data_IF_807872973503
#
_entry.id   IF_807872973503
#
_cell.length_a   1.000
_cell.length_b   1.000
_cell.length_c   1.000
_cell.angle_alpha   90.00
_cell.angle_beta   90.00
_cell.angle_gamma   90.00
#
_symmetry.space_group_name_H-M   'P 1'
#
loop_
_entity.id
_entity.type
_entity.pdbx_description
1 polymer ?
#
# COMPACT_ATOMS: atom_id res chain seq x y z
N UNK A 1 -28.23 -28.72 -55.46
CA UNK A 1 -28.60 -27.52 -56.51
C UNK A 1 -30.24 -28.13 -56.16
N UNK A 2 -31.39 -27.78 -56.33
CA UNK A 2 -31.08 -26.13 -56.02
C UNK A 2 -32.41 -25.96 -54.72
N UNK A 3 -32.39 -24.80 -54.28
CA UNK A 3 -32.25 -23.40 -54.53
C UNK A 3 -32.11 -22.63 -52.90
N UNK A 4 -31.61 -21.95 -52.67
CA UNK A 4 -31.08 -20.58 -53.48
C UNK A 4 -32.06 -19.38 -52.85
N UNK A 5 -31.23 -18.32 -51.44
CA UNK A 5 -32.13 -17.67 -51.46
C UNK A 5 -31.20 -16.43 -50.18
N UNK A 6 -30.03 -16.13 -50.80
CA UNK A 6 -29.37 -14.87 -49.77
C UNK A 6 -29.98 -13.75 -50.18
N UNK A 7 -30.29 -12.83 -48.68
CA UNK A 7 -30.56 -11.37 -48.91
C UNK A 7 -29.44 -10.87 -48.11
N UNK A 8 -29.08 -10.06 -49.15
CA UNK A 8 -27.83 -9.16 -48.29
C UNK A 8 -28.90 -7.99 -48.40
N UNK A 9 -28.68 -6.75 -47.29
CA UNK A 9 -28.83 -5.57 -48.07
C UNK A 9 -28.42 -4.68 -46.55
N UNK A 10 -27.49 -3.88 -47.17
CA UNK A 10 -26.82 -2.77 -46.87
C UNK A 10 -27.05 -1.71 -45.42
N UNK A 11 -26.30 -1.41 -44.06
CA UNK A 11 -25.96 0.13 -43.67
C UNK A 11 -27.17 0.35 -43.41
N UNK A 12 -27.08 1.09 -42.73
CA UNK A 12 -27.60 2.67 -41.79
C UNK A 12 -27.05 2.80 -40.47
N UNK A 13 -26.07 3.88 -40.28
CA UNK A 13 -25.61 4.28 -39.00
C UNK A 13 -26.46 5.33 -38.97
N UNK A 14 -26.45 5.23 -37.44
CA UNK A 14 -26.79 6.31 -36.68
C UNK A 14 -26.52 6.48 -35.52
N UNK A 15 -25.39 7.55 -35.50
CA UNK A 15 -24.66 7.91 -34.26
C UNK A 15 -25.94 8.43 -33.92
N UNK A 16 -25.77 8.72 -32.72
CA UNK A 16 -27.16 9.91 -32.68
C UNK A 16 -25.76 10.31 -30.80
N UNK A 17 -25.55 11.79 -31.20
CA UNK A 17 -24.81 12.12 -30.50
C UNK A 17 -25.95 13.09 -29.99
N UNK A 18 -25.68 12.97 -28.39
CA UNK A 18 -26.05 14.03 -27.44
C UNK A 18 -24.88 14.94 -26.94
N UNK A 19 -24.84 15.84 -27.23
CA UNK A 19 -24.24 17.06 -27.08
C UNK A 19 -24.45 17.74 -25.68
N UNK A 20 -23.87 18.16 -24.45
CA UNK A 20 -23.97 19.17 -23.85
C UNK A 20 -23.24 19.69 -22.94
N UNK A 21 -22.42 20.45 -23.52
CA UNK A 21 -21.50 21.50 -23.57
C UNK A 21 -20.78 22.00 -21.74
N UNK A 22 -19.86 21.52 -21.73
CA UNK A 22 -19.20 21.90 -20.27
C UNK A 22 -18.08 23.18 -20.84
N UNK A 23 -18.23 24.17 -20.30
CA UNK A 23 -17.48 25.74 -20.64
C UNK A 23 -16.26 25.59 -19.02
N UNK A 24 -14.87 25.92 -19.42
CA UNK A 24 -13.77 26.39 -18.73
C UNK A 24 -12.94 25.49 -18.64
N UNK A 25 -11.98 25.53 -19.60
CA UNK A 25 -10.46 25.79 -19.41
C UNK A 25 -9.76 26.25 -20.74
N UNK A 26 -9.17 27.51 -20.59
CA UNK A 26 -8.84 28.22 -22.18
C UNK A 26 -7.36 28.33 -21.27
N UNK A 27 -5.86 28.53 -21.87
CA UNK A 27 -5.13 29.16 -21.99
C UNK A 27 -3.97 28.32 -21.09
N UNK A 28 -2.71 28.32 -21.84
CA UNK A 28 -1.42 28.37 -21.95
C UNK A 28 -1.07 27.65 -22.98
N UNK A 29 -0.87 28.52 -24.27
CA UNK A 29 0.13 28.06 -25.35
C UNK A 29 0.82 29.37 -25.13
N UNK A 30 2.43 28.57 -25.34
CA UNK A 30 3.54 29.44 -25.44
C UNK A 30 4.89 29.42 -25.22
N UNK A 31 5.40 28.03 -25.57
CA UNK A 31 6.82 28.42 -25.52
C UNK A 31 7.75 26.82 -26.52
N UNK A 32 7.90 27.30 -27.89
CA UNK A 32 8.16 26.88 -28.88
C UNK A 32 9.99 26.02 -28.86
N UNK A 33 9.50 24.82 -29.35
CA UNK A 33 10.52 23.34 -28.97
C UNK A 33 11.41 24.33 -30.28
N UNK A 34 12.86 23.81 -29.77
CA UNK A 34 14.13 24.24 -30.96
C UNK A 34 14.75 22.71 -30.82
N UNK A 35 14.56 22.00 -32.06
CA UNK A 35 15.12 20.85 -32.13
C UNK A 35 16.27 20.73 -31.72
N UNK A 36 16.90 19.81 -31.48
CA UNK A 36 18.82 19.52 -31.66
C UNK A 36 18.96 18.11 -31.83
N UNK A 37 19.44 17.82 -33.05
CA UNK A 37 19.88 16.78 -33.61
C UNK A 37 20.12 15.97 -33.25
N UNK A 38 19.93 14.17 -33.05
CA UNK A 38 20.69 12.94 -32.86
C UNK A 38 21.84 12.62 -33.17
N UNK A 39 23.00 12.76 -33.70
CA UNK A 39 23.67 11.54 -33.91
C UNK A 39 24.12 10.18 -33.63
N UNK A 40 24.18 9.75 -34.29
CA UNK A 40 24.30 8.01 -34.24
C UNK A 40 25.89 7.62 -33.43
N UNK A 41 26.00 6.96 -32.62
CA UNK A 41 27.59 6.29 -32.04
C UNK A 41 27.13 4.69 -31.32
N UNK A 42 27.30 4.15 -31.99
CA UNK A 42 27.19 2.67 -30.85
C UNK A 42 28.54 2.59 -30.41
N UNK A 43 28.30 2.00 -29.05
CA UNK A 43 29.15 1.32 -28.23
C UNK A 43 28.43 0.83 -27.15
N UNK A 44 29.13 -0.17 -26.92
CA UNK A 44 29.10 -1.08 -25.49
C UNK A 44 30.63 -0.70 -25.11
N UNK A 45 30.72 -0.86 -23.98
CA UNK A 45 30.56 -2.06 -22.88
C UNK A 45 31.38 -1.06 -21.18
N UNK A 46 30.77 -2.11 -20.20
CA UNK A 46 31.60 -2.28 -19.00
C UNK A 46 30.52 -1.59 -17.54
N UNK A 47 30.50 -1.95 -16.99
CA UNK A 47 29.93 -2.10 -15.22
C UNK A 47 30.85 -0.72 -14.94
N UNK A 48 29.93 0.53 -14.75
CA UNK A 48 30.09 1.37 -13.26
C UNK A 48 29.79 1.05 -11.63
N UNK A 49 30.50 0.65 -11.26
CA UNK A 49 30.40 0.59 -9.59
C UNK A 49 30.57 1.92 -9.15
N UNK A 50 30.02 2.95 -8.76
CA UNK A 50 30.01 4.51 -8.40
C UNK A 50 29.22 4.98 -7.64
N UNK A 51 28.44 4.22 -6.76
CA UNK A 51 27.89 5.25 -5.29
C UNK A 51 28.44 6.12 -4.89
N UNK A 52 27.55 7.42 -4.59
CA UNK A 52 28.15 8.67 -4.19
C UNK A 52 28.01 8.17 -2.65
N UNK A 53 29.15 8.27 -1.44
CA UNK A 53 28.35 8.33 -0.38
C UNK A 53 27.46 9.90 -0.19
N UNK A 54 25.96 8.98 0.56
CA UNK A 54 25.24 9.97 1.22
C UNK A 54 25.90 10.08 2.69
N UNK A 55 26.22 11.96 3.67
CA UNK A 55 26.47 12.06 4.37
C UNK A 55 25.02 11.55 5.38
N UNK A 56 25.04 10.15 5.97
CA UNK A 56 24.33 10.27 7.10
C UNK A 56 24.79 10.68 8.57
N UNK A 57 23.78 11.61 8.95
CA UNK A 57 24.17 11.77 10.73
C UNK A 57 24.14 10.88 11.40
N UNK A 58 25.42 10.64 12.06
CA UNK A 58 25.45 9.72 13.55
C UNK A 58 24.34 9.81 14.47
N UNK A 59 23.34 8.96 14.74
CA UNK A 59 22.38 9.07 15.29
C UNK A 59 23.24 9.26 17.07
N UNK A 60 22.64 10.56 17.68
CA UNK A 60 23.43 10.93 18.81
C UNK A 60 23.75 9.39 19.62
N UNK A 61 24.70 9.09 20.38
CA UNK A 61 25.70 8.62 21.62
C UNK A 61 24.91 9.24 22.74
N UNK A 62 23.23 9.53 23.17
CA UNK A 62 22.82 9.86 24.27
C UNK A 62 22.37 9.16 24.74
N UNK A 63 21.99 8.59 26.39
CA UNK A 63 20.80 8.47 27.05
C UNK A 63 19.81 8.73 26.33
N UNK A 64 18.28 8.11 26.86
CA UNK A 64 16.50 8.19 26.31
C UNK A 64 16.49 9.25 27.17
N UNK A 65 16.59 10.43 27.28
CA UNK A 65 15.81 11.46 27.45
C UNK A 65 14.20 11.32 27.18
N UNK A 66 12.86 11.59 27.37
CA UNK A 66 11.61 11.21 27.14
C UNK A 66 11.39 11.57 25.61
N UNK A 67 10.74 10.67 24.73
CA UNK A 67 10.73 11.30 23.71
C UNK A 67 10.07 12.53 23.31
N UNK A 68 10.64 13.21 22.53
CA UNK A 68 9.87 14.18 22.30
C UNK A 68 8.89 13.85 21.11
N UNK A 69 7.66 14.62 20.96
CA UNK A 69 6.53 14.45 19.88
C UNK A 69 6.93 14.43 18.88
N UNK A 70 6.22 13.12 17.86
CA UNK A 70 7.03 13.47 16.40
C UNK A 70 6.73 14.88 15.72
N UNK A 71 7.54 15.06 14.67
CA UNK A 71 7.81 16.12 13.89
C UNK A 71 6.81 15.86 13.13
N UNK A 72 6.09 16.68 12.91
CA UNK A 72 4.26 17.01 11.97
C UNK A 72 5.01 16.91 10.41
N UNK A 73 3.97 15.71 10.22
CA UNK A 73 3.73 15.45 8.59
C UNK A 73 4.40 16.51 7.73
N UNK A 74 3.90 17.65 7.40
CA UNK A 74 4.41 19.07 6.33
C UNK A 74 5.75 19.31 6.82
N UNK A 75 6.69 18.63 7.26
CA UNK A 75 8.06 18.79 7.53
C UNK A 75 8.95 17.82 6.40
N UNK A 76 7.85 16.47 6.13
CA UNK A 76 8.14 15.44 5.13
C UNK A 76 7.88 16.30 3.86
N UNK A 77 8.67 17.37 3.30
CA UNK A 77 8.15 17.58 2.13
C UNK A 77 9.23 17.59 0.93
N UNK A 78 8.50 17.35 -0.24
CA UNK A 78 9.91 17.35 -1.12
C UNK A 78 9.01 18.00 -2.81
N UNK A 79 9.57 18.54 -3.23
CA UNK A 79 9.45 18.79 -4.65
C UNK A 79 9.22 17.24 -5.58
N UNK A 80 8.53 17.08 -6.22
CA UNK A 80 8.66 15.41 -7.13
C UNK A 80 7.37 16.06 -8.54
N UNK A 81 7.78 15.09 -9.55
CA UNK A 81 6.79 15.31 -10.39
C UNK A 81 5.92 14.13 -10.52
N UNK A 82 4.53 14.73 -10.88
CA UNK A 82 3.27 13.62 -10.43
C UNK A 82 3.28 12.39 -11.68
N UNK A 83 4.42 12.57 -12.51
CA UNK A 83 4.45 11.64 -13.64
C UNK A 83 4.82 10.45 -12.91
N UNK A 84 6.13 10.73 -11.87
CA UNK A 84 6.55 9.72 -10.97
C UNK A 84 5.24 8.44 -10.89
N UNK A 85 4.95 8.72 -10.25
CA UNK A 85 3.37 7.93 -9.20
C UNK A 85 2.99 6.88 -10.36
N UNK A 86 3.29 5.53 -10.04
CA UNK A 86 3.19 4.44 -10.65
C UNK A 86 1.51 4.39 -11.01
N UNK A 87 0.76 5.06 -11.70
CA UNK A 87 -0.34 4.47 -11.95
C UNK A 87 -1.30 3.13 -12.41
N UNK A 88 -0.55 2.70 -12.55
CA UNK A 88 -0.74 1.63 -12.89
C UNK A 88 0.36 0.06 -12.92
N UNK A 89 0.37 -1.41 -13.06
CA UNK A 89 0.94 -2.29 -12.68
C UNK A 89 2.03 -2.14 -13.40
N UNK A 90 2.79 -2.64 -13.03
CA UNK A 90 4.61 -3.28 -14.39
C UNK A 90 3.84 -4.00 -15.64
N UNK A 91 2.91 -5.15 -14.61
CA UNK A 91 2.82 -5.90 -15.87
C UNK A 91 2.24 -5.57 -17.38
N UNK A 92 1.14 -4.35 -16.60
CA UNK A 92 0.93 -3.85 -18.07
C UNK A 92 1.50 -2.58 -18.50
N UNK A 93 2.63 -2.35 -18.48
CA UNK A 93 3.83 -1.48 -18.41
C UNK A 93 4.70 -2.08 -19.60
N UNK A 94 4.39 -3.45 -19.45
CA UNK A 94 5.17 -3.96 -20.15
C UNK A 94 6.31 -4.86 -19.85
N UNK A 95 6.74 -5.06 -18.17
CA UNK A 95 7.74 -5.73 -17.33
C UNK A 95 7.20 -6.35 -16.21
N UNK A 96 8.16 -7.42 -16.05
CA UNK A 96 7.91 -8.34 -14.98
C UNK A 96 7.47 -7.39 -13.25
N UNK A 97 7.19 -8.04 -12.57
CA UNK A 97 6.71 -7.53 -10.92
C UNK A 97 8.50 -7.38 -10.36
N UNK A 98 9.53 -7.88 -10.49
CA UNK A 98 11.23 -7.79 -10.37
C UNK A 98 11.89 -7.37 -10.97
N UNK A 99 10.92 -6.27 -12.01
CA UNK A 99 11.84 -5.87 -13.29
C UNK A 99 12.31 -4.15 -12.31
N UNK A 100 11.19 -4.07 -11.25
CA UNK A 100 10.92 -2.94 -10.79
C UNK A 100 12.48 -2.26 -10.49
N UNK A 101 12.72 -1.37 -10.54
CA UNK A 101 13.85 -0.52 -9.54
C UNK A 101 14.60 -0.68 -7.78
N UNK A 102 15.14 -1.18 -7.49
CA UNK A 102 15.74 -1.12 -6.35
C UNK A 102 16.94 -0.13 -6.10
N UNK A 103 16.67 0.34 -5.31
CA UNK A 103 17.68 1.47 -4.63
C UNK A 103 17.75 0.65 -3.20
N UNK A 104 19.39 0.71 -3.16
CA UNK A 104 19.91 -0.24 -1.93
C UNK A 104 20.65 0.97 -1.15
N UNK A 105 20.57 1.38 0.52
CA UNK A 105 21.17 2.27 1.04
C UNK A 105 21.76 1.45 2.03
N UNK A 106 23.22 1.35 1.97
CA UNK A 106 24.02 1.09 3.55
C UNK A 106 23.73 2.11 4.69
N UNK A 107 22.60 1.60 5.66
CA UNK A 107 23.01 3.06 6.69
C UNK A 107 24.37 3.38 7.22
N UNK A 108 25.29 2.55 7.22
CA UNK A 108 26.49 2.78 8.27
C UNK A 108 27.80 3.45 7.29
N UNK A 109 27.50 3.03 6.15
CA UNK A 109 28.49 3.80 4.75
C UNK A 109 27.91 5.04 3.97
N UNK A 110 26.43 5.07 4.36
CA UNK A 110 26.16 5.85 3.17
C UNK A 110 26.01 5.62 1.70
N UNK A 111 26.47 4.21 1.61
CA UNK A 111 26.72 3.28 -0.06
C UNK A 111 25.15 3.64 -0.71
N UNK A 112 24.98 4.43 -1.74
CA UNK A 112 23.61 4.32 -2.82
C UNK A 112 24.02 2.93 -3.45
N UNK A 113 23.83 2.31 -3.63
CA UNK A 113 23.48 1.04 -5.20
C UNK A 113 22.42 1.42 -6.08
N UNK A 114 22.13 1.57 -7.06
CA UNK A 114 20.67 1.52 -8.08
C UNK A 114 20.75 -0.50 -8.96
N UNK A 115 19.73 -1.25 -8.68
CA UNK A 115 19.58 -2.43 -9.12
C UNK A 115 18.48 -2.45 -9.44
N UNK A 116 18.16 -3.82 -9.44
CA UNK A 116 16.43 -4.44 -10.19
C UNK A 116 16.35 -4.98 -8.90
N UNK A 117 15.03 -5.48 -8.25
CA UNK A 117 14.00 -6.04 -7.41
C UNK A 117 14.89 -7.43 -7.31
N UNK A 118 14.43 -8.14 -8.72
CA UNK A 118 15.15 -9.60 -8.69
C UNK A 118 16.81 -9.26 -8.47
N UNK A 119 17.28 -8.46 -7.84
CA UNK A 119 18.97 -8.93 -7.48
C UNK A 119 18.62 -8.74 -5.61
N UNK A 120 17.66 -8.58 -5.04
CA UNK A 120 17.75 -8.56 -3.79
C UNK A 120 18.04 -9.75 -2.86
N UNK A 121 17.90 -11.09 -3.37
CA UNK A 121 19.11 -11.89 -3.48
C UNK A 121 20.07 -12.17 -2.67
N UNK A 122 20.93 -10.75 -3.73
CA UNK A 122 22.40 -10.78 -3.70
C UNK A 122 22.55 -10.17 -2.12
N UNK A 123 21.92 -9.19 -1.68
CA UNK A 123 21.89 -8.78 -0.27
C UNK A 123 21.45 -9.48 1.03
N UNK A 124 20.51 -10.93 0.58
CA UNK A 124 20.34 -11.33 1.43
C UNK A 124 21.40 -13.12 2.06
N UNK A 125 21.61 -13.33 3.06
CA UNK A 125 22.41 -14.20 3.85
C UNK A 125 21.41 -15.67 3.82
N UNK A 126 22.17 -16.66 4.05
CA UNK A 126 21.63 -17.97 4.84
C UNK A 126 21.85 -17.52 6.37
N UNK A 127 20.10 -18.09 7.07
CA UNK A 127 20.09 -17.80 8.49
C UNK A 127 19.58 -16.57 8.50
N UNK A 128 19.03 -15.54 7.29
CA UNK A 128 18.42 -14.19 7.61
C UNK A 128 16.98 -14.34 7.63
N UNK A 129 16.05 -13.59 8.33
CA UNK A 129 14.33 -13.93 8.98
C UNK A 129 14.10 -13.19 7.55
N UNK A 130 13.29 -13.33 6.55
CA UNK A 130 12.69 -12.67 5.84
C UNK A 130 11.21 -12.10 6.07
N UNK A 131 10.36 -11.39 6.32
CA UNK A 131 9.14 -10.98 7.25
C UNK A 131 8.08 -10.74 5.81
N UNK A 132 7.38 -10.81 5.90
CA UNK A 132 6.20 -10.53 4.38
C UNK A 132 5.01 -10.65 5.18
N UNK A 133 4.11 -9.60 4.84
CA UNK A 133 2.63 -9.46 5.56
C UNK A 133 2.01 -10.60 4.08
N UNK A 134 1.28 -11.13 4.53
CA UNK A 134 0.47 -12.08 3.86
C UNK A 134 -1.18 -12.10 3.36
N UNK A 135 -1.43 -10.80 4.08
CA UNK A 135 -2.54 -10.19 4.11
C UNK A 135 -3.28 -10.39 2.31
N UNK A 136 -4.20 -10.41 1.85
CA UNK A 136 -4.67 -10.42 0.71
C UNK A 136 -6.37 -10.03 0.50
N UNK A 137 -6.05 -9.13 -0.57
CA UNK A 137 -7.17 -7.90 -0.98
C UNK A 137 -8.52 -8.65 -1.21
N UNK A 138 -9.47 -8.46 -0.58
CA UNK A 138 -10.88 -8.72 -1.07
C UNK A 138 -11.61 -7.72 -1.54
N UNK A 139 -12.42 -7.78 -2.09
CA UNK A 139 -14.31 -7.14 -2.36
C UNK A 139 -14.66 -6.55 -1.24
N UNK A 140 -14.11 -5.77 -0.81
CA UNK A 140 -14.38 -5.31 0.73
C UNK A 140 -15.25 -3.90 0.78
N UNK A 141 -15.52 -3.35 -0.56
CA UNK A 141 -16.74 -2.11 -0.89
C UNK A 141 -18.00 -2.82 -1.08
N UNK A 142 -18.69 -2.61 -0.23
CA UNK A 142 -19.92 -3.01 -0.23
C UNK A 142 -20.91 -1.83 -0.55
N UNK A 143 -21.99 -1.74 -1.42
CA UNK A 143 -22.82 -0.91 -1.73
C UNK A 143 -24.28 -1.25 -1.16
N UNK A 144 -24.50 -0.27 -0.18
CA UNK A 144 -26.45 -1.10 -0.02
C UNK A 144 -27.25 -0.10 0.10
N UNK A 145 -28.22 -0.42 1.16
CA UNK A 145 -28.94 0.52 1.74
C UNK A 145 -29.42 0.35 3.05
N UNK A 146 -30.42 1.20 4.00
CA UNK A 146 -29.57 1.35 5.02
C UNK A 146 -30.76 0.62 5.60
N UNK A 147 -32.40 0.10 5.08
CA UNK A 147 -33.54 -0.57 5.31
C UNK A 147 -34.16 0.83 5.31
N UNK A 148 -34.42 1.67 4.94
CA UNK A 148 -35.24 2.66 4.78
C UNK A 148 -35.58 3.55 3.68
N UNK A 149 -34.46 3.14 2.36
CA UNK A 149 -33.97 3.22 0.92
C UNK A 149 -33.02 4.39 0.77
N UNK A 150 -32.40 4.67 2.45
CA UNK A 150 -30.82 5.42 2.74
C UNK A 150 -29.77 4.63 2.08
N UNK A 151 -28.87 5.48 1.02
CA UNK A 151 -27.61 4.79 0.45
C UNK A 151 -26.90 4.20 1.87
N UNK A 152 -25.73 3.39 2.02
CA UNK A 152 -24.94 2.96 2.77
C UNK A 152 -23.73 2.52 1.78
N UNK A 153 -22.73 3.02 2.18
CA UNK A 153 -21.14 2.20 1.76
C UNK A 153 -20.58 1.80 3.02
N UNK A 154 -20.25 0.22 3.17
CA UNK A 154 -19.62 -0.57 4.01
C UNK A 154 -18.30 -0.97 3.44
N UNK A 155 -17.39 -0.51 4.07
CA UNK A 155 -15.64 -1.07 3.75
C UNK A 155 -15.52 -1.94 5.18
N UNK A 156 -15.15 -2.90 4.31
CA UNK A 156 -15.05 -4.56 5.31
C UNK A 156 -13.65 -4.44 5.09
N UNK A 157 -13.15 -5.33 6.65
CA UNK A 157 -11.54 -5.17 7.03
C UNK A 157 -11.54 -6.57 8.35
N UNK A 158 -10.10 -7.23 8.15
CA UNK A 158 -9.81 -8.03 9.58
C UNK A 158 -11.29 -8.45 9.97
N UNK A 159 -11.31 -10.16 8.96
CA UNK A 159 -12.54 -10.99 9.56
C UNK A 159 -12.00 -11.49 10.93
N UNK A 160 -13.31 -11.99 11.52
CA UNK A 160 -13.30 -12.38 12.73
C UNK A 160 -13.40 -13.80 12.61
N UNK A 161 -13.16 -14.67 13.83
CA UNK A 161 -13.00 -16.46 13.95
C UNK A 161 -14.75 -16.76 14.29
N UNK A 162 -15.45 -15.60 14.89
CA UNK A 162 -17.10 -15.45 15.16
C UNK A 162 -18.01 -15.44 13.76
N UNK A 163 -17.21 -15.29 12.90
CA UNK A 163 -17.83 -14.65 11.83
C UNK A 163 -18.21 -13.24 11.01
N UNK A 164 -17.80 -12.67 12.36
CA UNK A 164 -17.96 -11.28 12.11
C UNK A 164 -16.54 -10.44 11.39
N UNK A 165 -17.12 -9.45 10.74
CA UNK A 165 -15.88 -8.69 10.08
C UNK A 165 -16.26 -7.15 11.01
N UNK A 166 -14.79 -6.68 10.96
CA UNK A 166 -14.62 -5.25 10.99
C UNK A 166 -14.78 -3.96 10.32
N UNK A 167 -15.83 -3.46 10.29
CA UNK A 167 -15.96 -1.99 9.02
C UNK A 167 -15.96 -0.46 9.64
N UNK A 168 -15.79 0.03 8.30
CA UNK A 168 -16.40 1.42 8.26
C UNK A 168 -17.59 1.60 7.45
N UNK A 169 -18.44 2.74 8.35
CA UNK A 169 -20.02 2.90 7.63
C UNK A 169 -19.70 3.91 7.32
N UNK A 170 -20.57 4.46 6.14
CA UNK A 170 -20.67 5.79 5.70
C UNK A 170 -22.16 5.67 4.83
N UNK A 171 -23.03 6.85 4.99
CA UNK A 171 -22.85 7.91 6.18
C UNK A 171 -22.68 7.57 7.39
N UNK A 172 -22.23 7.92 8.44
CA UNK A 172 -22.30 7.84 9.88
C UNK A 172 -23.32 7.34 10.28
N UNK A 173 -24.54 8.25 9.95
CA UNK A 173 -25.95 8.33 10.78
C UNK A 173 -26.01 6.73 10.32
N UNK A 174 -26.06 5.96 9.53
CA UNK A 174 -26.38 5.16 9.05
C UNK A 174 -25.77 3.70 10.60
N UNK A 175 -24.91 4.23 11.30
CA UNK A 175 -24.43 2.90 12.14
C UNK A 175 -25.43 3.25 13.78
N UNK A 176 -25.95 2.23 13.66
CA UNK A 176 -26.39 1.86 15.06
C UNK A 176 -26.46 0.88 15.39
N UNK A 177 -26.22 -0.16 17.10
CA UNK A 177 -26.28 -1.38 17.11
C UNK A 177 -27.20 -2.09 16.73
N UNK A 178 -27.68 -3.13 15.89
CA UNK A 178 -28.84 -3.58 15.97
C UNK A 178 -29.30 -3.10 14.45
N UNK A 179 -28.53 -2.53 13.83
CA UNK A 179 -29.20 -2.00 12.77
C UNK A 179 -28.82 -2.91 11.48
N UNK A 180 -29.95 -3.52 10.67
CA UNK A 180 -29.71 -4.08 9.49
C UNK A 180 -29.39 -3.43 8.36
N UNK A 181 -28.34 -3.75 7.44
CA UNK A 181 -28.61 -3.11 6.30
C UNK A 181 -28.16 -3.89 4.98
N UNK A 182 -28.48 -3.70 3.96
CA UNK A 182 -28.92 -4.58 2.78
C UNK A 182 -28.11 -4.05 1.49
N UNK A 183 -27.51 -5.40 1.12
CA UNK A 183 -26.40 -5.78 -0.15
C UNK A 183 -26.76 -6.33 -1.34
N UNK A 184 -26.40 -6.09 -2.44
CA UNK A 184 -26.58 -6.70 -3.18
C UNK A 184 -28.15 -6.76 -3.85
N UNK A 185 -28.10 -7.46 -5.55
CA UNK A 185 -29.63 -7.24 -5.56
C UNK A 185 -30.83 -7.61 -4.69
N UNK A 186 -31.52 -6.59 -5.06
CA UNK A 186 -32.93 -7.07 -4.10
C UNK A 186 -32.61 -7.18 -2.48
N UNK A 187 -31.64 -7.04 -2.20
CA UNK A 187 -31.16 -6.87 -0.80
C UNK A 187 -30.73 -8.75 -0.68
N UNK A 188 -30.20 -9.22 -1.27
CA UNK A 188 -30.10 -10.54 -1.42
C UNK A 188 -28.95 -10.95 -0.27
N UNK A 189 -28.25 -9.90 0.60
CA UNK A 189 -27.40 -10.12 1.35
C UNK A 189 -27.83 -8.97 2.30
N UNK A 190 -27.87 -9.53 3.97
CA UNK A 190 -28.05 -8.40 4.86
C UNK A 190 -26.81 -8.60 5.87
N UNK A 191 -26.68 -7.34 6.68
CA UNK A 191 -25.43 -7.01 7.35
C UNK A 191 -26.08 -6.42 8.64
N UNK A 192 -25.80 -7.14 9.73
CA UNK A 192 -26.07 -6.97 11.28
C UNK A 192 -24.66 -5.75 11.66
N UNK A 193 -25.14 -4.96 12.23
CA UNK A 193 -24.11 -3.99 12.73
C UNK A 193 -24.37 -4.63 14.21
N UNK A 194 -23.38 -4.90 14.92
CA UNK A 194 -23.05 -5.46 15.97
C UNK A 194 -22.52 -4.73 17.63
N UNK A 195 -21.81 -3.64 17.21
CA UNK A 195 -21.16 -2.00 17.98
C UNK A 195 -20.10 -2.09 17.59
N UNK A 196 -20.07 -0.93 17.98
CA UNK A 196 -18.72 0.13 17.87
C UNK A 196 -17.80 -0.30 18.29
N UNK A 197 -16.50 -0.55 18.09
CA UNK A 197 -15.10 -0.53 18.84
C UNK A 197 -14.31 0.62 18.90
N UNK A 198 -14.82 1.48 18.74
CA UNK A 198 -14.37 2.86 18.41
C UNK A 198 -14.06 3.03 17.34
N UNK A 199 -13.40 4.55 17.66
CA UNK A 199 -12.77 5.41 15.88
C UNK A 199 -13.94 5.46 14.35
N UNK A 200 -15.18 4.81 14.89
CA UNK A 200 -16.17 4.80 13.53
C UNK A 200 -16.17 3.22 13.29
N UNK A 201 -15.26 2.26 13.92
CA UNK A 201 -14.75 0.62 13.58
C UNK A 201 -16.01 0.25 14.14
N UNK A 202 -17.12 -0.09 13.13
CA UNK A 202 -18.09 -1.02 13.92
C UNK A 202 -17.51 -2.91 13.45
N UNK A 203 -18.70 -3.83 14.15
CA UNK A 203 -18.66 -4.82 14.07
C UNK A 203 -19.71 -5.18 13.28
N UNK A 204 -19.65 -6.11 11.91
CA UNK A 204 -20.75 -6.67 11.34
C UNK A 204 -21.12 -7.71 10.71
N UNK A 205 -22.09 -8.41 10.79
CA UNK A 205 -22.44 -10.20 10.33
C UNK A 205 -23.22 -9.73 9.28
N UNK A 206 -22.33 -10.42 8.65
CA UNK A 206 -23.30 -10.77 6.93
C UNK A 206 -24.38 -12.10 6.95
N UNK A 207 -25.12 -11.86 6.23
CA UNK A 207 -26.08 -13.28 6.12
C UNK A 207 -26.58 -13.23 4.51
N UNK A 208 -26.23 -14.23 3.91
CA UNK A 208 -25.16 -15.18 3.64
C UNK A 208 -23.97 -14.28 4.23
N UNK A 209 -22.63 -14.92 5.25
CA UNK A 209 -21.35 -14.96 5.50
C UNK A 209 -20.23 -15.33 4.72
N UNK A 210 -18.92 -14.49 5.17
CA UNK A 210 -17.94 -15.21 4.16
C UNK A 210 -17.42 -14.79 3.68
N UNK A 211 -16.44 -14.69 3.15
CA UNK A 211 -15.40 -13.79 1.96
C UNK A 211 -15.76 -14.01 0.44
N UNK A 212 -16.68 -15.20 0.04
CA UNK A 212 -17.21 -15.66 -0.76
C UNK A 212 -18.20 -14.85 -1.58
N UNK A 213 -19.12 -14.45 0.14
CA UNK A 213 -20.10 -13.28 -0.69
C UNK A 213 -19.52 -12.41 -0.79
N UNK A 214 -18.81 -11.53 -0.78
CA UNK A 214 -17.68 -10.57 -1.41
C UNK A 214 -17.53 -10.47 -2.86
N UNK A 215 -17.01 -11.71 -3.23
CA UNK A 215 -16.77 -11.79 -4.67
C UNK A 215 -18.49 -11.18 -5.47
N UNK A 216 -19.12 -11.58 -5.13
CA UNK A 216 -20.66 -10.87 -5.25
C UNK A 216 -21.05 -9.86 -5.30
N UNK A 217 -21.17 -9.35 -4.33
CA UNK A 217 -22.03 -8.05 -3.86
C UNK A 217 -20.32 -6.83 -3.42
N UNK A 218 -19.35 -7.05 -3.69
CA UNK A 218 -18.42 -6.60 -3.16
C UNK A 218 -17.25 -5.80 -4.35
N UNK A 219 -16.51 -4.18 -4.34
CA UNK A 219 -15.92 -4.00 -5.03
C UNK A 219 -14.53 -4.17 -4.33
N UNK A 220 -13.33 -3.91 -5.39
CA UNK A 220 -12.14 -3.55 -4.89
C UNK A 220 -12.05 -1.86 -4.75
N UNK A 221 -11.49 -1.41 -3.66
CA UNK A 221 -11.39 0.07 -3.71
C UNK A 221 -9.81 0.86 -4.01
N UNK A 222 -9.87 0.99 -5.23
CA UNK A 222 -8.50 1.55 -5.65
C UNK A 222 -8.31 2.77 -5.83
N UNK A 223 -7.14 3.28 -4.88
CA UNK A 223 -6.69 4.38 -4.95
C UNK A 223 -6.68 5.23 -5.79
N UNK A 224 -6.93 6.67 -5.88
CA UNK A 224 -7.72 7.08 -6.88
C UNK A 224 -6.89 7.81 -8.26
N UNK A 225 -5.52 7.39 -7.80
CA UNK A 225 -4.34 7.82 -8.45
C UNK A 225 -4.18 6.65 -9.75
N UNK A 226 -4.75 5.24 -9.84
CA UNK A 226 -4.72 4.56 -10.47
C UNK A 226 -6.26 4.67 -11.91
N UNK A 227 -5.24 4.45 -13.00
CA UNK A 227 -5.83 4.87 -13.91
C UNK A 227 -6.67 3.52 -14.53
N UNK A 228 -6.42 2.48 -14.17
CA UNK A 228 -6.76 1.30 -14.38
C UNK A 228 -7.62 0.03 -14.26
N UNK A 229 -8.86 0.33 -14.49
CA UNK A 229 -9.81 -0.34 -13.40
C UNK A 229 -10.62 -1.06 -14.45
N UNK A 230 -11.39 -2.53 -13.73
CA UNK A 230 -10.85 -3.35 -12.48
C UNK A 230 -9.61 -3.52 -13.16
N UNK A 231 -8.29 -4.12 -12.06
CA UNK A 231 -7.27 -4.54 -12.07
C UNK A 231 -6.80 -5.87 -12.10
N UNK A 232 -6.26 -6.29 -13.19
CA UNK A 232 -6.22 -7.92 -12.95
C UNK A 232 -6.02 -8.47 -11.31
N UNK A 233 -6.46 -9.18 -10.74
CA UNK A 233 -6.32 -9.32 -9.26
C UNK A 233 -5.06 -10.00 -9.05
N UNK A 234 -4.48 -10.85 -9.90
CA UNK A 234 -2.89 -10.97 -10.56
C UNK A 234 -2.28 -10.02 -10.25
N UNK A 235 -2.59 -9.15 -10.97
CA UNK A 235 -1.71 -7.81 -10.84
C UNK A 235 -1.98 -7.20 -9.52
N UNK A 236 -2.83 -7.21 -8.16
CA UNK A 236 -3.06 -6.78 -7.11
C UNK A 236 -3.26 -6.93 -5.87
N UNK A 237 -2.46 -8.06 -6.09
CA UNK A 237 -1.96 -9.07 -4.75
C UNK A 237 -0.15 -9.32 -4.82
N UNK A 238 0.14 -9.32 -4.05
CA UNK A 238 1.10 -10.39 -3.60
C UNK A 238 1.18 -11.73 -3.80
N UNK A 239 2.25 -12.69 -4.34
CA UNK A 239 1.91 -13.97 -4.44
C UNK A 239 2.04 -15.08 -3.33
N UNK A 240 1.88 -14.44 -2.27
CA UNK A 240 2.12 -14.75 -0.75
C UNK A 240 0.29 -14.33 -0.40
N UNK A 241 -0.09 -14.19 -0.47
CA UNK A 241 -1.46 -12.92 -0.43
C UNK A 241 -2.74 -14.27 0.21
N UNK A 242 -2.40 -14.84 1.14
CA UNK A 242 -2.81 -16.02 1.72
C UNK A 242 -4.44 -15.70 2.94
N UNK A 243 -4.14 -14.88 3.19
CA UNK A 243 -5.03 -14.44 4.70
C UNK A 243 -5.95 -13.54 3.90
N UNK A 244 -7.30 -13.57 3.97
CA UNK A 244 -8.22 -12.56 3.18
C UNK A 244 -8.87 -11.85 4.25
N UNK A 245 -8.92 -10.33 3.98
CA UNK A 245 -9.39 -9.35 4.90
C UNK A 245 -8.52 -7.99 4.69
N UNK A 246 -7.81 -7.79 3.78
CA UNK A 246 -7.47 -6.61 3.58
C UNK A 246 -8.15 -5.81 2.42
N UNK A 247 -8.37 -4.64 2.55
CA UNK A 247 -8.61 -3.77 1.50
C UNK A 247 -7.78 -3.43 0.71
N UNK A 248 -5.98 -2.98 0.79
CA UNK A 248 -5.22 -2.78 -0.05
C UNK A 248 -4.26 -4.08 0.10
N UNK A 249 -3.40 -4.34 -0.60
CA UNK A 249 -2.18 -5.17 -0.63
C UNK A 249 -1.25 -4.71 -0.10
N UNK A 250 0.22 -5.14 0.30
CA UNK A 250 1.10 -4.90 0.89
C UNK A 250 1.95 -5.03 -0.35
N UNK A 251 2.03 -3.61 -0.64
CA UNK A 251 2.16 -3.14 -1.82
C UNK A 251 4.04 -3.62 -1.68
N UNK A 252 5.01 -3.34 -1.26
CA UNK A 252 6.55 -3.67 -0.54
C UNK A 252 6.77 -4.87 -1.54
N UNK A 253 5.88 -5.96 -0.83
CA UNK A 253 5.88 -7.32 -0.80
C UNK A 253 5.88 -7.46 -2.47
N UNK A 254 4.79 -6.83 -2.95
CA UNK A 254 4.60 -6.95 -4.66
C UNK A 254 5.12 -7.04 -6.05
N UNK A 255 6.41 -6.75 -5.26
CA UNK A 255 8.02 -7.33 -6.65
C UNK A 255 8.25 -8.98 -6.27
N UNK A 256 7.94 -9.32 -5.36
CA UNK A 256 8.35 -11.09 -5.37
C UNK A 256 7.90 -11.91 -6.28
N UNK A 257 8.45 -12.62 -6.74
CA UNK A 257 7.71 -13.51 -7.58
C UNK A 257 7.36 -15.03 -6.73
N UNK A 258 7.09 -15.90 -7.23
CA UNK A 258 7.06 -17.25 -6.21
C UNK A 258 8.33 -18.04 -6.55
N UNK A 259 9.30 -18.19 -7.63
CA UNK A 259 10.32 -18.44 -8.09
C UNK A 259 11.53 -17.77 -7.21
N UNK A 260 11.51 -16.49 -6.87
CA UNK A 260 12.23 -15.51 -6.52
C UNK A 260 12.46 -16.26 -4.62
N UNK A 261 11.10 -16.14 -3.96
CA UNK A 261 10.95 -16.98 -2.70
C UNK A 261 11.06 -18.38 -2.54
N UNK A 262 10.96 -19.27 -3.52
CA UNK A 262 11.56 -20.42 -3.67
C UNK A 262 13.23 -20.52 -3.79
N UNK A 263 13.48 -19.88 -4.46
CA UNK A 263 15.56 -19.38 -4.83
C UNK A 263 15.85 -19.32 -2.74
N UNK A 264 15.34 -18.31 -2.42
CA UNK A 264 15.68 -17.70 -1.21
C UNK A 264 15.61 -18.55 -0.22
N UNK A 265 14.01 -19.67 -0.23
CA UNK A 265 14.12 -20.59 1.26
C UNK A 265 15.24 -21.97 0.53
N UNK A 266 15.77 -22.01 -0.80
CA UNK A 266 16.62 -22.76 -0.97
C UNK A 266 17.97 -22.34 -0.65
N UNK A 267 18.17 -21.11 -0.46
CA UNK A 267 19.06 -20.67 -0.05
C UNK A 267 19.68 -20.26 1.59
N UNK A 268 18.53 -21.06 2.48
CA UNK A 268 18.44 -21.20 3.78
C UNK A 268 18.06 -19.68 4.04
N UNK A 269 17.01 -18.35 3.43
CA UNK A 269 16.38 -17.86 4.42
C UNK A 269 14.80 -18.13 4.72
N UNK A 270 15.29 -17.71 6.03
CA UNK A 270 13.86 -18.02 6.07
C UNK A 270 12.53 -16.63 5.70
N UNK A 271 11.72 -17.81 5.02
CA UNK A 271 10.52 -16.62 4.39
C UNK A 271 9.19 -16.62 5.87
N UNK A 272 8.92 -15.86 6.42
CA UNK A 272 8.13 -15.74 7.71
C UNK A 272 7.33 -14.37 7.08
N UNK A 273 5.62 -15.03 7.70
CA UNK A 273 4.89 -14.56 7.22
C UNK A 273 3.75 -14.15 8.57
N UNK A 274 3.86 -12.73 8.17
CA UNK A 274 2.63 -11.91 9.55
C UNK A 274 1.35 -11.66 8.93
N UNK A 275 0.53 -12.16 9.63
CA UNK A 275 -0.86 -10.73 8.72
C UNK A 275 -1.45 -9.41 9.31
N UNK A 276 -1.22 -8.60 8.41
CA UNK A 276 -1.56 -7.05 8.92
C UNK A 276 -2.61 -6.93 8.19
N UNK A 277 -3.53 -6.25 8.75
CA UNK A 277 -5.13 -6.40 7.33
C UNK A 277 -5.48 -4.81 7.11
N UNK A 278 -4.52 -4.35 6.56
CA UNK A 278 -4.54 -2.91 5.93
C UNK A 278 -5.92 -2.51 5.53
N UNK A 279 -5.93 -1.44 6.04
CA UNK A 279 -7.51 -0.72 6.05
C UNK A 279 -7.65 0.40 5.46
N UNK A 280 -8.36 0.72 4.19
CA UNK A 280 -8.62 1.58 3.18
C UNK A 280 -8.76 2.68 4.02
N UNK A 281 -8.26 3.98 3.89
CA UNK A 281 -9.40 5.45 4.02
C UNK A 281 -10.30 5.11 2.89
N UNK A 282 -11.44 6.18 3.50
CA UNK A 282 -12.06 6.26 2.25
C UNK A 282 -12.12 6.91 1.19
N UNK A 283 -12.34 6.29 0.26
CA UNK A 283 -11.44 6.60 -1.11
C UNK A 283 -12.86 7.68 -1.56
N UNK A 284 -12.30 8.85 -1.10
CA UNK A 284 -13.43 9.91 -1.48
C UNK A 284 -14.11 10.18 -2.82
N UNK A 285 -12.99 10.32 -3.92
CA UNK A 285 -13.29 10.36 -5.11
C UNK A 285 -14.20 9.57 -5.93
N UNK A 286 -13.90 8.14 -5.67
CA UNK A 286 -14.76 7.15 -6.03
C UNK A 286 -16.01 7.01 -5.35
N UNK A 287 -16.28 7.10 -4.15
CA UNK A 287 -17.69 6.86 -3.44
C UNK A 287 -18.45 8.04 -3.47
N UNK A 288 -17.97 9.51 -3.75
CA UNK A 288 -19.13 10.39 -3.88
C UNK A 288 -19.98 10.88 -4.95
N UNK A 289 -19.22 9.59 -6.08
CA UNK A 289 -20.42 9.74 -7.27
C UNK A 289 -21.49 9.06 -6.32
N UNK A 290 -21.97 7.83 -5.71
CA UNK A 290 -22.71 6.93 -5.60
C UNK A 290 -23.28 7.75 -3.82
N UNK A 291 -22.77 8.41 -3.33
CA UNK A 291 -23.19 9.26 -1.88
C UNK A 291 -23.60 10.49 -2.30
N UNK A 292 -23.21 11.35 -3.64
CA UNK A 292 -23.51 12.55 -3.34
C UNK A 292 -22.76 13.71 -2.55
N UNK A 293 -22.57 14.60 -2.46
CA UNK A 293 -21.22 15.83 -2.33
C UNK A 293 -22.32 16.37 -0.48
N UNK A 294 -23.48 16.00 0.03
CA UNK A 294 -24.38 16.42 0.75
C UNK A 294 -24.41 15.46 2.16
N UNK A 295 -23.29 14.19 2.12
CA UNK A 295 -22.82 13.18 2.73
C UNK A 295 -21.63 14.37 3.95
N UNK A 296 -22.46 13.25 5.29
CA UNK A 296 -21.14 13.57 6.29
C UNK A 296 -20.22 13.20 6.13
N UNK A 297 -18.59 12.91 5.18
CA UNK A 297 -17.68 12.88 4.98
C UNK A 297 -16.77 12.75 6.81
N UNK A 298 -16.20 11.96 7.19
CA UNK A 298 -15.24 11.79 7.97
C UNK A 298 -14.19 12.60 7.02
N UNK A 299 -13.74 13.40 8.60
CA UNK A 299 -12.55 14.42 8.37
C UNK A 299 -11.08 13.24 7.56
N UNK A 300 -10.99 12.51 7.81
CA UNK A 300 -9.92 11.59 6.96
C UNK A 300 -10.30 11.31 5.81
N UNK A 301 -11.22 11.68 5.16
CA UNK A 301 -12.25 11.08 3.74
C UNK A 301 -11.37 11.74 2.70
N UNK A 302 -11.12 13.06 3.20
CA UNK A 302 -10.38 14.36 1.80
C UNK A 302 -8.90 14.18 1.98
N UNK A 303 -8.31 13.10 2.86
CA UNK A 303 -6.71 12.91 2.54
C UNK A 303 -6.09 12.67 1.52
N UNK A 304 -6.93 13.53 0.25
CA UNK A 304 -5.98 13.55 -1.30
C UNK A 304 -4.86 13.97 -0.72
N UNK A 305 -3.48 13.29 -1.24
CA UNK A 305 -2.67 13.68 -1.10
C UNK A 305 -1.79 14.46 -2.32
N UNK A 306 -2.84 15.62 -2.17
CA UNK A 306 -2.31 16.94 -2.87
C UNK A 306 -1.89 18.21 -1.99
N UNK A 307 -0.99 18.53 -2.71
CA UNK A 307 0.65 18.88 -2.09
C UNK A 307 -0.01 20.17 -1.67
N UNK A 308 -0.36 20.30 -0.60
CA UNK A 308 -0.93 21.59 0.02
C UNK A 308 -2.28 21.39 1.07
N UNK A 309 -2.66 19.95 1.55
CA UNK A 309 -3.46 19.66 2.06
C UNK A 309 -3.12 19.67 3.68
N UNK A 310 -3.77 20.04 4.81
CA UNK A 310 -3.63 20.04 6.34
C UNK A 310 -3.36 18.55 6.86
N UNK A 311 -2.50 18.49 7.62
CA UNK A 311 -2.23 16.71 8.69
C UNK A 311 -3.76 17.12 8.49
N UNK A 312 -4.11 15.76 9.08
CA UNK A 312 -5.46 15.23 9.34
C UNK A 312 -5.05 15.45 11.10
N UNK A 313 -6.50 15.54 11.56
CA UNK A 313 -6.35 16.29 13.08
C UNK A 313 -6.59 14.82 14.13
N UNK A 314 -6.49 13.87 13.45
CA UNK A 314 -6.85 12.31 14.07
C UNK A 314 -5.37 11.85 14.20
N UNK A 315 -5.11 11.07 15.17
CA UNK A 315 -3.47 9.95 15.29
C UNK A 315 -3.67 9.32 14.48
N UNK A 316 -2.94 9.52 13.11
CA UNK A 316 -2.97 8.67 11.77
C UNK A 316 -1.17 7.94 11.96
N UNK A 317 -1.19 6.89 11.28
CA UNK A 317 -2.45 6.04 10.88
C UNK A 317 -3.30 5.37 12.05
N UNK A 318 -4.73 4.90 11.50
CA UNK A 318 -5.49 4.67 12.41
C UNK A 318 -4.88 3.08 12.76
N UNK A 319 -5.73 2.94 13.69
CA UNK A 319 -5.31 0.97 14.48
C UNK A 319 -5.88 0.32 13.32
N UNK A 320 -5.00 -0.64 13.42
CA UNK A 320 -5.42 -1.85 12.12
C UNK A 320 -4.99 -3.15 12.67
N UNK A 321 -5.55 -4.27 12.35
CA UNK A 321 -5.02 -5.44 13.59
C UNK A 321 -4.22 -6.30 12.28
N UNK A 322 -3.58 -6.90 13.87
CA UNK A 322 -2.56 -7.69 13.02
C UNK A 322 -2.47 -8.64 13.79
N UNK A 323 -1.87 -10.12 13.26
CA UNK A 323 -1.54 -11.43 13.57
C UNK A 323 0.04 -11.92 13.02
N UNK A 324 0.49 -12.01 14.36
CA UNK A 324 1.88 -12.77 14.91
C UNK A 324 1.71 -14.16 15.39
N UNK A 325 1.66 -15.28 14.26
CA UNK A 325 1.71 -16.46 14.99
C UNK A 325 2.86 -16.92 15.89
N UNK A 326 2.87 -17.98 16.42
CA UNK A 326 3.85 -18.60 18.13
C UNK A 326 5.29 -19.16 17.11
N UNK A 327 4.65 -19.96 15.71
CA UNK A 327 5.37 -20.29 14.82
C UNK A 327 6.41 -19.15 13.68
N UNK A 328 5.96 -17.67 13.30
CA UNK A 328 6.60 -17.02 13.01
C UNK A 328 7.67 -15.88 13.65
N UNK A 329 6.78 -16.07 15.17
CA UNK A 329 7.97 -15.19 16.65
C UNK A 329 8.78 -16.12 16.70
N UNK A 330 8.42 -17.42 17.06
CA UNK A 330 9.97 -18.53 17.08
C UNK A 330 11.24 -18.83 15.99
N UNK A 331 10.74 -18.40 14.70
CA UNK A 331 11.52 -18.54 13.31
C UNK A 331 12.38 -17.41 13.69
N UNK A 332 11.82 -16.29 13.85
CA UNK A 332 12.39 -14.91 14.14
C UNK A 332 13.18 -14.97 15.03
N UNK A 333 13.00 -15.48 16.09
CA UNK A 333 13.82 -15.46 17.31
C UNK A 333 14.87 -16.10 17.03
N UNK A 334 14.57 -17.53 16.63
CA UNK A 334 15.86 -18.42 16.19
C UNK A 334 16.87 -17.69 15.58
N UNK A 335 16.03 -17.24 13.99
CA UNK A 335 17.09 -16.46 13.48
C UNK A 335 18.23 -15.34 14.10
N UNK A 336 18.01 -14.70 14.44
CA UNK A 336 17.95 -13.47 15.32
C UNK A 336 19.11 -14.36 16.49
N UNK A 337 18.72 -15.14 17.42
CA UNK A 337 19.57 -15.96 18.34
C UNK A 337 20.69 -16.24 17.22
N UNK A 338 20.74 -17.13 16.31
CA UNK A 338 21.74 -17.76 15.20
C UNK A 338 22.48 -16.71 14.37
N UNK A 339 22.35 -15.01 14.91
CA UNK A 339 23.16 -14.40 14.23
C UNK A 339 22.90 -13.56 13.04
N UNK A 340 21.60 -14.16 12.25
CA UNK A 340 20.68 -13.74 11.24
C UNK A 340 20.00 -12.44 11.59
N UNK A 341 20.06 -12.02 10.21
CA UNK A 341 19.46 -9.78 10.20
C UNK A 341 17.48 -10.48 9.95
N UNK A 342 16.86 -9.71 10.66
CA UNK A 342 15.22 -9.73 10.75
C UNK A 342 14.92 -8.84 9.57
N UNK A 343 14.65 -8.92 8.25
CA UNK A 343 14.82 -8.13 6.98
C UNK A 343 13.17 -8.20 7.05
N UNK A 344 12.74 -6.78 7.36
CA UNK A 344 11.34 -6.55 7.29
C UNK A 344 10.32 -6.15 6.21
N UNK A 345 9.91 -6.43 5.16
CA UNK A 345 9.01 -6.16 4.07
C UNK A 345 7.51 -5.55 4.17
N UNK A 346 7.45 -3.83 3.90
CA UNK A 346 6.39 -3.26 4.17
C UNK A 346 6.54 -2.51 5.52
N UNK A 347 5.75 -1.19 5.64
CA UNK A 347 5.73 -0.49 6.66
C UNK A 347 4.26 -1.58 7.38
N UNK A 348 3.64 -1.77 7.16
CA UNK A 348 2.77 -2.75 7.87
C UNK A 348 2.91 -3.84 8.36
N UNK A 349 3.85 -4.44 8.19
CA UNK A 349 4.28 -5.71 8.56
C UNK A 349 4.93 -4.96 9.87
N UNK A 350 5.97 -4.09 9.53
CA UNK A 350 7.08 -3.66 10.33
C UNK A 350 6.26 -3.29 11.83
N UNK A 351 5.17 -2.40 11.43
CA UNK A 351 4.21 -2.10 12.67
C UNK A 351 3.85 -2.75 13.45
N UNK A 352 3.07 -4.37 12.51
CA UNK A 352 2.92 -5.53 13.80
C UNK A 352 4.02 -5.96 14.34
N UNK A 353 4.67 -6.33 13.87
CA UNK A 353 6.55 -7.05 14.52
C UNK A 353 7.02 -5.66 15.56
N UNK A 354 6.95 -4.73 15.26
CA UNK A 354 7.26 -3.38 16.35
C UNK A 354 6.10 -3.16 17.86
N UNK A 355 5.55 -3.69 17.33
CA UNK A 355 4.11 -3.70 18.58
C UNK A 355 4.53 -5.08 19.27
N UNK A 356 4.90 -6.06 18.69
CA UNK A 356 4.93 -7.54 19.49
C UNK A 356 6.44 -7.52 19.80
N UNK A 357 7.01 -6.50 19.69
CA UNK A 357 8.27 -6.66 20.28
C UNK A 357 8.90 -6.17 21.59
N UNK A 358 9.58 -6.63 21.94
CA UNK A 358 9.92 -6.67 23.47
C UNK A 358 10.28 -5.03 23.85
N UNK A 359 10.48 -4.10 24.72
CA UNK A 359 10.79 -2.86 24.80
C UNK A 359 12.85 -2.85 24.84
N UNK A 360 12.96 -3.98 25.60
CA UNK A 360 14.63 -4.20 25.66
C UNK A 360 15.14 -4.57 24.06
N UNK A 361 14.30 -4.29 23.10
CA UNK A 361 14.91 -5.02 21.54
C UNK A 361 15.53 -6.20 21.57
N UNK A 362 14.51 -7.12 20.91
CA UNK A 362 14.96 -8.37 20.26
C UNK A 362 14.34 -9.41 20.31
N UNK A 363 13.17 -9.76 21.19
CA UNK A 363 12.72 -11.16 21.20
C UNK A 363 11.16 -10.63 21.00
N UNK A 364 10.83 -10.92 19.66
CA UNK A 364 8.71 -11.07 19.37
C UNK A 364 8.39 -11.84 19.92
N UNK A 365 7.18 -11.68 20.18
CA UNK A 365 5.94 -12.70 20.92
C UNK A 365 5.17 -12.92 20.16
N UNK A 366 4.30 -14.16 20.33
CA UNK A 366 3.10 -14.34 19.58
C UNK A 366 2.18 -13.42 19.47
N UNK A 367 1.01 -12.96 19.00
CA UNK A 367 0.08 -11.84 19.54
C UNK A 367 -0.84 -11.69 18.34
N UNK A 368 -2.26 -11.01 18.66
CA UNK A 368 -2.74 -10.70 17.93
C UNK A 368 -3.68 -9.33 18.37
N UNK A 369 -3.95 -8.72 17.59
CA UNK A 369 -4.89 -7.11 18.48
C UNK A 369 -4.97 -6.42 17.28
N UNK A 370 -4.99 -4.94 18.07
CA UNK A 370 -4.79 -3.65 17.11
C UNK A 370 -3.61 -3.04 17.21
N UNK A 371 -2.57 -2.57 16.65
CA UNK A 371 -1.59 -1.57 16.49
C UNK A 371 -2.31 -0.13 16.16
N UNK A 372 -2.05 0.98 17.08
CA UNK A 372 -2.23 2.32 17.06
C UNK A 372 -0.31 2.81 16.56
N UNK A 373 0.09 1.66 16.61
CA UNK A 373 2.13 2.39 16.79
C UNK A 373 2.19 3.07 15.93
N UNK A 374 2.50 4.74 16.25
CA UNK A 374 3.22 5.46 15.05
C UNK A 374 4.77 5.32 15.34
N UNK A 375 5.55 5.13 14.25
CA UNK A 375 6.66 4.98 13.86
C UNK A 375 7.29 6.20 13.24
N UNK A 376 8.30 6.86 13.47
CA UNK A 376 8.82 8.01 13.53
C UNK A 376 9.97 8.61 13.08
N UNK A 377 11.10 9.03 13.18
CA UNK A 377 12.03 9.23 13.76
C UNK A 377 12.32 9.58 15.40
N UNK A 378 13.47 9.42 15.80
CA UNK A 378 13.40 9.11 17.65
C UNK A 378 13.19 7.48 17.63
N UNK A 379 11.65 6.96 17.22
CA UNK A 379 11.98 5.81 17.58
C UNK A 379 12.73 4.81 16.75
N UNK A 380 13.61 4.19 17.14
CA UNK A 380 14.80 3.31 16.83
C UNK A 380 14.15 2.08 16.88
N UNK A 381 13.77 1.38 15.80
CA UNK A 381 12.82 -0.26 15.24
C UNK A 381 13.50 -1.76 16.15
N UNK A 382 12.97 -2.09 17.02
CA UNK A 382 13.28 -3.10 17.30
C UNK A 382 13.68 -4.67 16.95
N UNK A 383 12.56 -4.66 15.93
CA UNK A 383 12.08 -5.98 15.30
C UNK A 383 12.80 -5.98 13.84
N UNK A 384 13.52 -5.04 13.52
CA UNK A 384 13.81 -4.85 12.14
C UNK A 384 15.33 -4.35 12.21
N UNK A 385 16.16 -5.17 11.34
CA UNK A 385 17.42 -5.36 10.86
C UNK A 385 17.72 -4.69 9.63
N UNK A 386 17.20 -5.20 8.89
CA UNK A 386 17.18 -4.46 7.29
C UNK A 386 15.16 -4.31 6.67
N UNK A 387 15.63 -3.14 6.19
CA UNK A 387 13.82 -2.70 5.72
C UNK A 387 13.40 -2.05 4.32
N UNK A 388 12.43 -3.20 3.70
CA UNK A 388 11.99 -3.23 2.23
C UNK A 388 11.26 -2.34 1.76
N UNK A 389 11.40 -1.63 1.39
CA UNK A 389 9.64 -0.49 1.61
C UNK A 389 9.74 0.57 -0.29
N UNK A 390 8.43 0.73 -0.52
CA UNK A 390 8.11 1.18 -1.93
C UNK A 390 8.68 2.73 -1.42
N UNK A 391 8.95 3.76 -2.39
CA UNK A 391 9.15 4.77 -2.17
C UNK A 391 8.02 6.03 -1.93
N UNK A 392 7.66 6.46 -0.85
CA UNK A 392 6.47 7.28 -0.24
C UNK A 392 6.51 8.62 -0.77
N UNK A 393 5.03 9.34 -0.44
CA UNK A 393 4.72 10.71 -1.16
C UNK A 393 4.94 11.37 0.19
N UNK A 394 5.34 12.79 -0.60
CA UNK A 394 5.54 13.92 0.59
C UNK A 394 4.69 13.86 1.53
N UNK A 395 4.81 14.03 3.07
CA UNK A 395 3.70 14.58 4.07
C UNK A 395 3.09 13.11 4.42
N UNK A 396 3.44 11.88 4.05
CA UNK A 396 3.00 10.63 4.07
C UNK A 396 3.52 9.87 5.44
N UNK A 397 2.33 9.29 6.54
CA UNK A 397 2.95 8.77 7.67
C UNK A 397 4.05 7.33 7.36
N UNK A 398 4.46 6.69 6.12
CA UNK A 398 5.26 5.79 5.52
C UNK A 398 6.49 6.60 5.67
N UNK A 399 6.22 7.60 4.91
CA UNK A 399 7.79 8.37 4.79
C UNK A 399 8.03 8.52 5.76
N UNK A 400 7.30 8.89 7.02
CA UNK A 400 7.91 9.68 8.27
C UNK A 400 8.01 8.02 9.01
N UNK A 401 7.87 7.00 8.82
CA UNK A 401 8.22 5.67 9.37
C UNK A 401 9.47 5.54 8.84
N UNK A 402 10.09 5.59 7.61
CA UNK A 402 10.93 4.98 6.59
C UNK A 402 11.97 6.09 6.70
N UNK A 403 12.29 7.30 7.90
CA UNK A 403 12.82 8.33 8.68
C UNK A 403 13.53 7.66 9.96
N UNK A 404 12.54 6.65 10.43
CA UNK A 404 13.08 6.30 11.14
C UNK A 404 14.21 5.19 11.19
N UNK A 405 14.80 4.99 10.28
CA UNK A 405 16.03 4.42 9.78
C UNK A 405 16.97 4.99 9.33
N UNK A 406 16.63 6.13 8.37
CA UNK A 406 17.70 6.94 8.03
C UNK A 406 18.05 8.37 8.67
N UNK A 407 16.87 8.59 9.60
CA UNK A 407 16.74 10.42 9.91
C UNK A 407 15.85 11.23 8.68
N UNK A 408 15.42 12.06 9.57
CA UNK A 408 14.71 12.96 8.25
C UNK A 408 15.57 13.46 6.93
N UNK A 409 16.07 14.38 7.39
CA UNK A 409 16.95 15.27 6.52
C UNK A 409 17.69 14.03 5.51
N UNK A 410 18.74 13.19 6.27
CA UNK A 410 19.32 12.75 5.25
C UNK A 410 17.85 11.33 3.68
N UNK A 411 17.11 11.37 4.62
CA UNK A 411 16.28 10.47 3.78
C UNK A 411 15.64 11.85 2.72
N UNK A 412 15.28 12.45 3.25
CA UNK A 412 14.65 13.79 2.34
C UNK A 412 15.90 13.80 0.92
N UNK A 413 17.11 14.18 1.59
CA UNK A 413 18.46 14.68 0.21
C UNK A 413 18.37 13.00 -0.66
N UNK A 414 18.05 11.74 -0.19
CA UNK A 414 18.56 10.64 -0.95
C UNK A 414 17.09 10.95 -1.99
N UNK A 415 15.97 11.22 -2.19
CA UNK A 415 14.85 11.16 -2.70
C UNK A 415 15.44 12.66 -3.61
N UNK A 416 15.73 13.53 -2.92
CA UNK A 416 16.52 14.52 -3.86
C UNK A 416 17.39 14.65 -5.11
N UNK A 417 18.37 13.56 -4.12
CA UNK A 417 19.37 13.07 -4.91
C UNK A 417 19.63 12.31 -5.95
N UNK A 418 19.17 11.21 -5.23
CA UNK A 418 18.97 9.25 -5.98
C UNK A 418 17.47 9.44 -6.69
N UNK A 419 16.67 9.64 -5.77
CA UNK A 419 15.18 8.86 -6.35
C UNK A 419 14.72 9.33 -7.43
N UNK A 420 14.56 10.85 -7.67
CA UNK A 420 13.82 11.91 -8.31
C UNK A 420 14.54 11.87 -9.90
N UNK A 421 16.00 12.36 -9.60
CA UNK A 421 16.83 12.51 -11.24
C UNK A 421 16.87 11.08 -11.71
N UNK A 422 16.87 9.72 -10.78
CA UNK A 422 16.96 8.71 -11.45
C UNK A 422 15.66 7.68 -12.31
N UNK A 423 14.21 8.93 -12.18
CA UNK A 423 13.28 8.66 -12.35
C UNK A 423 12.79 7.02 -11.66
N UNK A 424 12.74 7.01 -9.97
CA UNK A 424 12.19 5.98 -9.44
C UNK A 424 10.57 6.12 -9.49
N UNK A 425 10.03 5.10 -9.71
CA UNK A 425 8.42 5.14 -9.70
C UNK A 425 8.31 4.98 -7.53
N UNK A 426 7.25 6.02 -7.47
CA UNK A 426 6.68 6.39 -6.69
C UNK A 426 5.33 5.34 -5.87
N UNK A 427 5.01 5.06 -4.91
CA UNK A 427 3.68 4.22 -4.36
C UNK A 427 3.32 2.66 -4.98
N UNK A 428 2.33 2.31 -4.69
CA UNK A 428 1.76 0.91 -4.64
C UNK A 428 2.66 0.13 -5.78
N UNK A 429 2.64 0.83 -7.11
CA UNK A 429 2.91 -0.12 -8.38
C UNK A 429 4.85 0.72 -8.62
N UNK A 430 4.88 1.19 -7.80
CA UNK A 430 6.69 2.24 -7.95
C UNK A 430 7.10 1.38 -7.63
N UNK A 431 8.95 1.33 -7.80
CA UNK A 431 9.93 0.68 -6.98
C UNK A 431 10.27 0.43 -5.80
N UNK A 432 11.45 -0.18 -5.17
CA UNK A 432 11.78 0.00 -3.93
C UNK A 432 12.90 0.32 -3.72
N UNK A 433 12.79 0.18 -2.37
CA UNK A 433 14.47 0.52 -1.61
C UNK A 433 14.32 -0.43 -0.53
N UNK A 434 15.94 -0.78 -0.40
CA UNK A 434 16.13 -1.54 0.85
C UNK A 434 17.10 -1.07 1.64
N UNK A 435 17.09 -0.87 2.63
CA UNK A 435 17.56 -0.45 3.84
C UNK A 435 18.61 -0.92 4.64
N UNK A 436 19.67 -0.95 4.60
CA UNK A 436 20.65 -2.41 5.52
C UNK A 436 21.53 -1.93 6.65
#
# INVERSE_FOLDING_TARGET
MPSGGRLSIAGHLILERFSLSRPGFQQYRGLTAKAVQCSHGTAHPATRRGGRPVTLSAGATGSPGPLSPPAPVNQYDFDFSPSLVAQRPPEVRGTGRDDAKLLVLDRRSGLVEHRRFRDLGSYLSPGDALVLNNARVVPSLLRGEDGRGGPVVVNLFSPMDDGTWHCLVLPASAGAPGKVLRFGADGAVTGTLLGEDGAGVWRIRLDPGGTDVLDEIGEIAYPDYLVERPIDPGHYQTVFATRPGATLFPSAGRHFTSAMLDELRNRGVAVVEVTHFIAARWQHGYLRDWLGDEVDWPEDADIELTPGAAAPSLPFPRPERYEVSTRAADEINERRRAGGRVVVCGTSALRALETVTDERGGRVWPGSGWTNLIIGPGHRPRSCDSFLTNFHLPRSSELRLTAAFTGRQPLLDLYREEVIPNGYLFNEFGDSMLII
#
